data_IF_334648272779
#
_entry.id   IF_334648272779
#
_cell.length_a   1.000
_cell.length_b   1.000
_cell.length_c   1.000
_cell.angle_alpha   90.00
_cell.angle_beta   90.00
_cell.angle_gamma   90.00
#
_symmetry.space_group_name_H-M   'P 1'
#
loop_
_entity.id
_entity.type
_entity.pdbx_description
1 polymer ?
#
# COMPACT_ATOMS: atom_id res chain seq x y z
N UNK A 1 -5.41 -2.31 -17.75
CA UNK A 1 -5.59 -2.21 -16.61
C UNK A 1 -4.56 -2.76 -15.92
N UNK A 2 -4.38 -3.16 -14.65
CA UNK A 2 -3.62 -3.96 -14.15
C UNK A 2 -4.33 -4.12 -12.47
N UNK A 3 -4.34 -5.52 -11.70
CA UNK A 3 -4.86 -5.57 -10.68
C UNK A 3 -4.00 -5.62 -9.55
N UNK A 4 -3.95 -5.15 -8.71
CA UNK A 4 -3.20 -4.96 -7.60
C UNK A 4 -3.62 -5.36 -6.51
N UNK A 5 -3.37 -6.21 -5.81
CA UNK A 5 -3.92 -6.91 -4.59
C UNK A 5 -3.08 -5.54 -3.66
N UNK A 6 -3.85 -5.30 -2.26
CA UNK A 6 -3.34 -4.22 -1.10
C UNK A 6 -3.67 -4.91 0.35
N UNK A 7 -2.21 -5.52 0.68
CA UNK A 7 -2.76 -5.75 2.03
C UNK A 7 -2.26 -4.85 3.11
N UNK A 8 -3.19 -4.73 3.73
CA UNK A 8 -3.33 -4.16 5.51
C UNK A 8 -2.98 -4.78 6.86
N UNK A 9 -2.15 -4.06 6.93
CA UNK A 9 -1.88 -4.60 8.59
C UNK A 9 -1.80 -3.46 9.35
N UNK A 10 -2.32 -3.52 10.97
CA UNK A 10 -2.22 -2.87 12.21
C UNK A 10 -2.92 -1.33 11.33
N UNK A 11 -2.58 -0.29 11.42
CA UNK A 11 -3.43 1.22 11.40
C UNK A 11 -3.52 1.38 9.88
N UNK A 12 -3.59 0.36 9.14
CA UNK A 12 -3.75 0.57 7.55
C UNK A 12 -4.80 -0.05 7.77
N UNK A 13 -4.60 -1.52 8.41
CA UNK A 13 -6.35 -2.01 7.97
C UNK A 13 -7.18 -1.39 9.11
N UNK A 14 -7.00 -0.41 9.94
CA UNK A 14 -8.14 0.20 10.74
C UNK A 14 -8.29 1.36 9.89
N UNK A 15 -7.64 2.53 9.18
CA UNK A 15 -8.12 3.57 8.55
C UNK A 15 -8.85 2.96 6.78
N UNK A 16 -8.46 1.66 6.31
CA UNK A 16 -9.68 1.25 5.32
C UNK A 16 -10.35 0.19 5.49
N UNK A 17 -10.35 -0.05 6.84
CA UNK A 17 -11.38 -0.95 6.93
C UNK A 17 -11.37 -2.15 6.78
N UNK A 18 -10.39 -2.59 5.96
CA UNK A 18 -10.48 -4.23 5.60
C UNK A 18 -8.77 -4.76 5.69
N UNK A 19 -8.84 -5.79 5.81
CA UNK A 19 -7.47 -6.36 5.46
C UNK A 19 -6.81 -6.88 4.63
N UNK A 20 -7.29 -6.54 3.06
CA UNK A 20 -7.39 -6.73 2.11
C UNK A 20 -8.09 -6.10 1.08
N UNK A 21 -7.58 -5.36 0.01
CA UNK A 21 -8.78 -4.82 -1.16
C UNK A 21 -7.70 -5.28 -2.43
N UNK A 22 -8.49 -5.01 -3.56
CA UNK A 22 -7.90 -5.13 -4.88
C UNK A 22 -8.27 -3.55 -5.56
N UNK A 23 -7.37 -2.99 -6.42
CA UNK A 23 -7.27 -2.16 -7.03
C UNK A 23 -7.34 -1.92 -8.19
N UNK A 24 -7.71 -1.34 -9.31
CA UNK A 24 -6.98 -1.65 -10.49
C UNK A 24 -6.40 0.13 -10.99
N UNK A 25 -5.29 -0.14 -11.87
CA UNK A 25 -4.74 1.31 -11.85
C UNK A 25 -4.28 0.85 -13.35
N UNK A 26 -3.82 2.04 -14.02
CA UNK A 26 -3.14 1.79 -15.47
C UNK A 26 -1.89 0.99 -15.18
N UNK A 27 -1.62 0.60 -16.92
CA UNK A 27 0.07 0.00 -16.95
C UNK A 27 0.64 0.91 -16.59
N UNK A 28 1.81 1.14 -16.02
CA UNK A 28 2.67 1.90 -16.03
C UNK A 28 3.08 2.56 -14.90
N UNK A 29 1.95 2.26 -13.80
CA UNK A 29 1.54 2.99 -12.80
C UNK A 29 2.46 2.73 -11.31
N UNK A 30 3.07 3.40 -10.61
CA UNK A 30 4.09 3.45 -9.66
C UNK A 30 3.71 3.21 -8.19
N UNK A 31 4.85 2.67 -7.59
CA UNK A 31 4.19 2.42 -6.14
C UNK A 31 4.55 3.67 -5.96
N UNK A 32 4.82 5.06 -6.13
CA UNK A 32 4.57 6.02 -5.07
C UNK A 32 2.82 6.48 -5.46
N UNK A 33 2.66 6.61 -7.15
CA UNK A 33 1.05 6.57 -7.02
C UNK A 33 0.20 5.72 -5.81
N UNK A 34 0.35 4.17 -6.00
CA UNK A 34 -0.84 3.69 -5.48
C UNK A 34 -0.30 4.10 -4.04
N UNK A 35 0.42 4.69 -3.17
CA UNK A 35 0.77 4.79 -1.73
C UNK A 35 -0.36 6.11 -2.08
N UNK A 36 0.35 7.23 -2.40
CA UNK A 36 -0.53 8.43 -2.66
C UNK A 36 -2.47 7.95 -2.85
N UNK A 37 -2.77 7.32 -3.44
CA UNK A 37 -4.19 6.30 -3.74
C UNK A 37 -4.37 6.05 -2.58
N UNK A 38 -4.02 5.10 -1.44
CA UNK A 38 -3.64 4.90 -0.58
C UNK A 38 -4.26 5.43 0.26
N UNK A 39 -3.20 6.67 0.94
CA UNK A 39 -3.15 7.82 1.59
C UNK A 39 -4.82 9.09 1.62
N UNK A 40 -5.15 8.77 0.42
CA UNK A 40 -6.19 9.39 0.01
C UNK A 40 -7.42 8.72 0.53
N UNK A 41 -7.50 7.42 0.02
CA UNK A 41 -8.19 6.58 0.68
C UNK A 41 -9.03 6.48 2.17
N UNK A 42 -7.79 6.73 2.89
CA UNK A 42 -7.49 6.63 4.21
C UNK A 42 -7.87 7.97 4.56
N UNK A 43 -8.14 9.12 4.05
CA UNK A 43 -8.02 10.59 5.03
C UNK A 43 -7.07 10.94 5.53
N UNK A 44 -7.51 11.06 6.55
CA UNK A 44 -6.47 11.84 7.39
C UNK A 44 -5.99 11.10 8.53
N UNK A 45 -6.50 9.67 8.29
CA UNK A 45 -6.07 8.35 9.11
C UNK A 45 -4.40 7.93 9.27
N UNK A 46 -3.97 7.92 8.09
CA UNK A 46 -2.90 7.51 8.02
C UNK A 46 -1.42 8.86 7.90
N UNK A 47 -2.09 10.38 7.75
CA UNK A 47 -1.05 11.49 7.84
C UNK A 47 -0.43 10.98 8.94
N UNK A 48 1.04 11.52 8.32
CA UNK A 48 2.10 11.16 9.28
C UNK A 48 2.70 10.08 10.24
N UNK A 49 2.18 8.85 9.52
CA UNK A 49 2.75 7.66 9.28
C UNK A 49 3.56 7.01 8.50
N UNK A 50 4.67 6.40 8.72
CA UNK A 50 5.84 6.14 8.34
C UNK A 50 5.34 5.12 7.47
N UNK A 51 5.14 4.27 6.09
CA UNK A 51 5.02 3.17 6.05
C UNK A 51 5.76 2.48 5.43
N UNK A 52 6.05 1.51 5.91
CA UNK A 52 7.27 0.71 5.13
C UNK A 52 5.86 -0.68 3.87
N UNK A 53 6.83 -0.56 2.59
CA UNK A 53 6.15 -1.31 1.77
C UNK A 53 7.10 -2.31 0.96
N UNK A 54 6.44 -3.67 1.10
CA UNK A 54 6.49 -4.45 0.69
C UNK A 54 5.78 -5.10 -0.80
N UNK A 55 6.76 -5.38 -1.89
CA UNK A 55 5.84 -5.87 -3.35
C UNK A 55 6.40 -7.23 -3.39
N UNK A 56 5.47 -8.20 -3.23
CA UNK A 56 5.55 -9.72 -2.82
C UNK A 56 6.32 -10.07 -1.89
N UNK A 57 6.22 -9.28 -1.09
CA UNK A 57 6.75 -9.80 0.22
C UNK A 57 8.73 -9.85 0.03
N UNK A 58 9.18 -8.66 -0.61
CA UNK A 58 10.26 -7.90 -0.92
C UNK A 58 9.91 -6.54 -0.18
N UNK A 59 10.67 -5.81 0.80
CA UNK A 59 10.71 -4.84 1.29
C UNK A 59 11.33 -3.94 -0.02
N UNK A 60 10.54 -2.62 -0.45
CA UNK A 60 11.13 -1.71 -1.52
C UNK A 60 11.20 -0.53 -1.01
N UNK A 61 12.58 0.03 -1.65
CA UNK A 61 12.72 1.49 -1.32
C UNK A 61 13.19 2.39 -2.19
N UNK A 62 12.20 1.76 -3.11
CA UNK A 62 12.48 2.40 -4.70
C UNK A 62 10.77 2.28 -5.29
N UNK A 63 10.88 3.47 -6.12
CA UNK A 63 9.29 3.69 -6.88
C UNK A 63 9.45 3.06 -7.91
N UNK A 64 9.53 1.48 -7.78
CA UNK A 64 8.69 0.26 -8.69
C UNK A 64 7.57 1.00 -9.61
N UNK A 65 7.89 -0.11 -10.91
CA UNK A 65 6.54 0.38 -11.47
C UNK A 65 5.88 -1.12 -11.52
N UNK A 66 4.72 -1.37 -10.54
CA UNK A 66 3.60 -2.00 -10.87
C UNK A 66 3.15 -2.60 -11.92
N UNK A 67 2.72 -4.10 -11.75
CA UNK A 67 2.72 -5.13 -12.53
C UNK A 67 1.35 -5.68 -12.25
N UNK A 68 0.77 -6.64 -13.16
CA UNK A 68 -0.34 -6.90 -12.86
C UNK A 68 -0.12 -8.31 -12.10
N UNK A 69 -1.23 -8.28 -10.75
CA UNK A 69 -1.04 -9.81 -9.93
C UNK A 69 -0.03 -9.45 -8.69
N UNK A 70 0.39 -8.47 -8.48
CA UNK A 70 1.42 -7.69 -7.69
C UNK A 70 0.64 -7.27 -6.64
N UNK A 71 1.19 -8.08 -5.32
CA UNK A 71 1.13 -7.90 -4.01
C UNK A 71 1.72 -6.65 -3.11
N UNK A 72 0.92 -5.83 -2.36
CA UNK A 72 1.94 -4.89 -2.25
C UNK A 72 0.94 -4.53 -0.80
N UNK A 73 1.85 -5.06 0.59
CA UNK A 73 2.10 -4.29 1.41
C UNK A 73 2.70 -3.34 2.16
N UNK A 74 1.24 -2.90 2.90
CA UNK A 74 1.59 -1.28 3.78
C UNK A 74 2.04 -1.82 4.77
N UNK A 75 3.08 -1.95 5.41
CA UNK A 75 3.48 -2.01 6.96
C UNK A 75 4.14 -0.79 7.61
N UNK A 76 2.89 -0.05 8.73
CA UNK A 76 3.42 0.79 9.40
C UNK A 76 4.53 0.47 10.32
N UNK A 77 5.04 1.76 10.96
CA UNK A 77 6.57 0.96 12.18
C UNK A 77 5.64 0.42 13.25
N UNK A 78 6.53 -0.82 13.69
CA UNK A 78 6.42 -1.47 15.02
C UNK A 78 6.34 -0.41 15.61
N UNK A 79 5.31 -0.15 16.67
CA UNK A 79 5.35 0.48 17.90
C UNK A 79 5.83 -0.04 19.34
N UNK A 80 7.27 0.28 19.65
CA UNK A 80 8.35 -0.08 20.70
C UNK A 80 7.99 -0.74 21.32
N UNK A 81 7.55 -1.23 21.77
CA UNK A 81 7.09 -2.13 21.96
C UNK A 81 7.48 -2.28 23.15
#
# INVERSE_FOLDING_TARGET
MIKITIKCFSQVKYALGTDSLVIELEEGSTLNQLEKLIRKKAKDKLAGVDLRIAINKKYSTFNNILRDGDEVAFIPPVQGG
#
